data_IF_869653916428
#
_entry.id   IF_869653916428
#
_cell.length_a   1.000
_cell.length_b   1.000
_cell.length_c   1.000
_cell.angle_alpha   90.00
_cell.angle_beta   90.00
_cell.angle_gamma   90.00
#
_symmetry.space_group_name_H-M   'P 1'
#
loop_
_entity.id
_entity.type
_entity.pdbx_description
1 polymer ?
#
# COMPACT_ATOMS: atom_id res chain seq x y z
N UNK A 1 -27.64 69.80 -10.97
CA UNK A 1 -28.96 69.00 -10.50
C UNK A 1 -28.57 68.49 -8.99
N UNK A 2 -29.50 69.23 -7.93
CA UNK A 2 -29.28 69.58 -6.44
C UNK A 2 -29.82 68.61 -6.36
N UNK A 3 -28.75 67.88 -4.96
CA UNK A 3 -29.23 66.59 -4.43
C UNK A 3 -27.93 66.28 -3.51
N UNK A 4 -27.48 66.20 -2.58
CA UNK A 4 -26.29 65.98 -1.31
C UNK A 4 -27.37 64.66 -0.28
N UNK A 5 -26.05 64.61 0.68
CA UNK A 5 -25.99 63.83 1.83
C UNK A 5 -25.18 62.56 1.83
N UNK A 6 -24.57 62.40 2.96
CA UNK A 6 -24.04 61.46 3.72
C UNK A 6 -24.29 61.56 5.25
N UNK A 7 -25.12 60.53 5.88
CA UNK A 7 -24.97 60.69 7.37
C UNK A 7 -24.79 59.86 7.92
N UNK A 8 -23.77 59.24 8.74
CA UNK A 8 -23.72 58.10 9.15
C UNK A 8 -24.66 57.60 9.91
N UNK A 9 -24.81 56.35 10.80
CA UNK A 9 -25.47 55.78 12.21
C UNK A 9 -25.98 54.49 12.08
N UNK A 10 -24.77 53.33 12.57
CA UNK A 10 -24.69 53.02 13.84
C UNK A 10 -25.20 51.27 14.10
N UNK A 11 -24.48 50.69 13.66
CA UNK A 11 -24.52 49.01 14.30
C UNK A 11 -25.51 49.00 15.77
N UNK A 12 -26.43 47.82 15.66
CA UNK A 12 -25.86 46.82 17.13
C UNK A 12 -26.46 45.52 16.79
N UNK A 13 -25.16 44.53 17.09
CA UNK A 13 -25.94 43.46 17.91
C UNK A 13 -25.28 42.34 17.18
N UNK A 14 -23.63 42.19 17.46
CA UNK A 14 -23.21 40.68 17.51
C UNK A 14 -23.71 39.69 18.37
N UNK A 15 -23.87 38.80 18.19
CA UNK A 15 -24.09 37.43 18.92
C UNK A 15 -22.56 36.82 19.11
N UNK A 16 -21.64 37.17 20.43
CA UNK A 16 -20.71 36.85 20.89
C UNK A 16 -20.93 35.41 21.70
N UNK A 17 -20.22 34.19 21.18
CA UNK A 17 -18.95 33.25 21.43
C UNK A 17 -19.10 32.29 20.65
N UNK A 18 -18.27 30.85 20.52
CA UNK A 18 -17.14 31.31 21.38
C UNK A 18 -16.00 30.92 20.81
N UNK A 19 -14.59 31.47 21.22
CA UNK A 19 -13.17 31.37 20.82
C UNK A 19 -12.31 29.89 20.77
N UNK A 20 -11.27 29.85 19.90
CA UNK A 20 -10.84 28.92 19.07
C UNK A 20 -10.50 27.69 19.91
N UNK A 21 -11.68 26.70 19.70
CA UNK A 21 -11.09 25.19 19.62
C UNK A 21 -10.88 24.86 18.27
N UNK A 22 -8.95 25.64 18.49
CA UNK A 22 -8.24 24.71 17.48
C UNK A 22 -8.07 23.57 18.20
N UNK A 23 -9.01 22.36 17.07
CA UNK A 23 -8.60 21.19 16.66
C UNK A 23 -7.19 21.21 16.26
N UNK A 24 -6.67 20.42 17.39
CA UNK A 24 -5.25 19.22 16.71
C UNK A 24 -5.65 19.16 15.90
N UNK A 25 -6.00 19.00 14.99
CA UNK A 25 -5.95 17.60 13.71
C UNK A 25 -4.14 17.97 13.60
N UNK A 26 -4.36 16.75 14.44
CA UNK A 26 -2.91 15.80 14.36
C UNK A 26 -3.06 15.90 12.28
N UNK A 27 -2.25 16.41 11.78
CA UNK A 27 -1.65 15.96 10.46
C UNK A 27 -1.14 14.66 10.75
N UNK A 28 -2.43 13.49 9.77
CA UNK A 28 -1.66 12.27 10.40
C UNK A 28 -0.72 12.19 9.06
N UNK A 29 0.33 12.36 9.02
CA UNK A 29 1.64 12.50 8.20
C UNK A 29 1.40 10.58 7.61
N UNK A 30 0.56 10.84 6.65
CA UNK A 30 0.64 9.46 6.21
C UNK A 30 2.15 9.48 4.75
N UNK A 31 2.88 8.68 5.36
CA UNK A 31 3.81 8.34 5.13
C UNK A 31 3.57 7.56 3.69
N UNK A 32 4.14 8.39 2.33
CA UNK A 32 3.94 7.61 1.25
C UNK A 32 3.92 8.41 -0.14
N UNK A 33 3.48 9.93 -0.46
CA UNK A 33 3.81 10.83 -1.32
C UNK A 33 3.64 12.21 -1.06
N UNK A 34 4.53 12.87 -1.10
CA UNK A 34 4.77 14.32 -1.13
C UNK A 34 3.58 14.86 -1.48
N UNK A 35 2.76 15.79 -0.63
CA UNK A 35 1.77 16.48 -0.94
C UNK A 35 1.88 17.79 -1.94
N UNK A 36 2.97 18.53 -1.77
CA UNK A 36 3.74 19.69 -2.17
C UNK A 36 4.65 20.07 -2.88
N UNK A 37 5.05 20.52 -4.51
CA UNK A 37 6.17 20.57 -5.19
C UNK A 37 7.39 21.26 -4.23
N UNK A 38 6.96 21.57 -3.13
CA UNK A 38 8.44 21.95 -2.01
C UNK A 38 8.88 20.67 -1.99
N UNK A 39 7.87 19.56 -1.46
CA UNK A 39 8.29 18.32 -0.83
C UNK A 39 9.07 17.91 -1.74
N UNK A 40 8.58 18.07 -2.96
CA UNK A 40 9.70 17.01 -3.93
C UNK A 40 10.76 17.53 -4.35
N UNK A 41 10.79 19.07 -4.01
CA UNK A 41 11.71 19.68 -4.28
C UNK A 41 13.00 19.40 -3.30
N UNK A 42 12.41 19.49 -1.88
CA UNK A 42 13.30 18.85 -0.57
C UNK A 42 13.80 17.25 -1.19
N UNK A 43 13.09 16.50 -1.64
CA UNK A 43 13.27 14.95 -1.68
C UNK A 43 14.61 14.96 -2.78
N UNK A 44 14.25 15.81 -3.95
CA UNK A 44 15.46 16.07 -5.10
C UNK A 44 16.61 16.66 -4.26
N UNK A 45 16.46 17.18 -3.41
CA UNK A 45 17.72 18.33 -2.57
C UNK A 45 18.59 16.71 -1.80
N UNK A 46 17.65 15.90 -1.73
CA UNK A 46 18.20 14.58 -0.35
C UNK A 46 18.94 13.60 -1.30
N UNK A 47 18.07 13.93 -2.79
CA UNK A 47 19.51 12.50 -3.43
C UNK A 47 17.93 11.61 -3.66
N UNK A 48 16.76 11.52 -2.85
CA UNK A 48 15.59 10.72 -3.66
C UNK A 48 15.41 11.11 -4.97
N UNK A 49 15.52 9.67 -5.69
CA UNK A 49 15.18 9.29 -6.89
C UNK A 49 13.71 8.20 -7.35
N UNK A 50 13.18 8.52 -8.11
CA UNK A 50 12.16 7.91 -8.50
C UNK A 50 12.30 6.10 -7.95
N UNK A 51 12.16 5.77 -7.18
CA UNK A 51 12.02 4.30 -6.86
C UNK A 51 13.14 3.99 -5.94
N UNK A 52 13.34 5.12 -5.32
CA UNK A 52 13.89 4.97 -4.32
C UNK A 52 13.18 4.09 -2.82
N UNK A 53 13.62 3.56 -1.72
CA UNK A 53 12.69 3.30 -1.00
C UNK A 53 11.94 5.10 -0.43
N UNK A 54 10.73 5.02 0.13
CA UNK A 54 10.58 6.37 0.69
C UNK A 54 11.43 6.48 1.72
N UNK A 55 11.94 7.07 1.84
CA UNK A 55 12.63 7.31 3.43
C UNK A 55 12.12 7.29 4.86
N UNK A 56 12.47 6.16 5.49
CA UNK A 56 11.64 6.28 6.69
C UNK A 56 11.30 7.42 7.43
N UNK A 57 9.98 8.45 7.10
CA UNK A 57 9.99 9.17 7.35
C UNK A 57 9.73 9.22 9.47
N UNK A 58 9.49 8.64 9.59
CA UNK A 58 9.73 8.45 11.42
C UNK A 58 10.93 8.21 12.16
N UNK A 59 12.05 8.66 11.24
CA UNK A 59 13.76 8.76 11.58
C UNK A 59 13.62 10.23 11.75
N UNK A 60 12.61 11.00 10.95
CA UNK A 60 13.45 12.76 10.71
C UNK A 60 12.86 13.53 12.21
N UNK A 61 12.65 12.92 13.28
CA UNK A 61 12.44 13.38 15.08
C UNK A 61 13.20 13.33 15.31
N UNK A 62 14.25 12.21 14.97
CA UNK A 62 15.04 11.63 16.27
C UNK A 62 16.25 12.92 16.04
N UNK A 63 16.96 13.65 17.16
CA UNK A 63 17.47 14.75 17.04
C UNK A 63 18.66 14.18 16.62
N UNK A 64 19.34 15.11 15.64
CA UNK A 64 21.16 14.54 15.03
C UNK A 64 21.87 14.23 16.24
N UNK A 65 22.00 13.18 16.99
CA UNK A 65 22.91 13.22 17.46
C UNK A 65 24.44 13.58 17.04
N UNK A 66 25.46 14.22 17.80
CA UNK A 66 26.61 14.68 17.17
C UNK A 66 27.69 13.79 16.71
N UNK A 67 27.64 13.39 15.57
CA UNK A 67 28.70 12.21 14.77
C UNK A 67 29.97 13.29 14.61
N UNK A 68 30.86 13.30 15.83
CA UNK A 68 32.20 14.16 15.69
C UNK A 68 32.75 13.58 14.25
N UNK A 69 33.53 14.53 13.32
CA UNK A 69 34.70 14.45 12.83
C UNK A 69 36.11 12.97 12.47
N UNK A 70 35.39 12.31 11.44
CA UNK A 70 36.52 11.98 10.81
C UNK A 70 36.99 11.75 9.70
N UNK A 71 37.72 12.04 8.75
CA UNK A 71 38.92 11.02 8.09
C UNK A 71 38.20 10.20 6.59
N UNK A 72 38.34 11.37 5.71
CA UNK A 72 37.89 10.23 4.40
C UNK A 72 38.70 9.41 3.92
N UNK A 73 38.33 7.87 3.27
CA UNK A 73 38.90 6.96 3.30
C UNK A 73 38.32 6.63 2.12
N UNK A 74 38.39 6.53 0.73
CA UNK A 74 38.13 5.66 -0.35
C UNK A 74 38.82 4.30 -0.29
N UNK A 75 38.16 3.64 -0.83
CA UNK A 75 38.80 2.07 -1.19
C UNK A 75 38.09 2.15 -2.98
N UNK A 76 39.72 1.59 -3.31
CA UNK A 76 39.55 1.38 -4.84
C UNK A 76 39.45 -0.32 -4.47
N UNK A 77 38.51 -0.92 -5.93
CA UNK A 77 38.33 -2.26 -6.30
C UNK A 77 39.18 -3.21 -6.08
N UNK A 78 38.76 -4.68 -5.32
CA UNK A 78 39.69 -5.28 -4.92
C UNK A 78 38.25 -6.59 -5.65
N UNK A 79 38.54 -7.19 -6.71
CA UNK A 79 37.46 -8.10 -6.74
C UNK A 79 38.10 -9.40 -6.31
N UNK A 80 37.16 -10.40 -5.93
CA UNK A 80 37.52 -11.93 -5.78
C UNK A 80 36.48 -12.64 -5.75
N UNK A 81 36.44 -13.64 -6.35
CA UNK A 81 35.62 -14.58 -6.65
C UNK A 81 35.17 -16.24 -5.83
N UNK A 82 33.94 -16.39 -5.02
CA UNK A 82 34.09 -17.62 -4.45
C UNK A 82 32.27 -18.12 -4.15
N UNK A 83 32.29 -18.97 -4.47
CA UNK A 83 30.53 -19.36 -4.48
C UNK A 83 30.23 -20.19 -3.09
N UNK A 84 28.57 -20.21 -3.34
CA UNK A 84 28.02 -21.22 -2.59
C UNK A 84 27.54 -20.68 -1.13
N UNK A 85 25.63 -20.96 -1.47
CA UNK A 85 24.97 -21.29 -0.66
C UNK A 85 25.00 -21.41 1.01
N UNK A 86 23.49 -20.89 1.18
CA UNK A 86 22.81 -20.67 2.37
C UNK A 86 22.47 -20.39 3.32
N UNK A 87 21.34 -19.55 4.04
CA UNK A 87 21.11 -19.41 5.05
C UNK A 87 21.70 -18.35 5.77
N UNK A 88 21.70 -17.23 6.26
CA UNK A 88 22.24 -16.30 6.73
C UNK A 88 21.47 -15.29 7.81
N UNK A 89 21.20 -15.86 9.12
CA UNK A 89 20.52 -14.41 10.18
C UNK A 89 21.23 -13.12 9.37
N UNK A 90 20.93 -12.33 9.37
CA UNK A 90 21.36 -11.17 8.34
C UNK A 90 22.00 -10.29 10.35
N UNK A 91 22.88 -10.09 9.91
CA UNK A 91 24.01 -9.50 11.28
C UNK A 91 23.54 -7.65 10.76
N UNK A 92 22.87 -7.53 11.86
CA UNK A 92 22.31 -6.23 11.56
C UNK A 92 23.11 -4.70 11.37
N UNK A 93 24.78 -5.02 11.53
CA UNK A 93 25.56 -4.26 11.04
C UNK A 93 26.37 -4.45 9.57
N UNK A 94 25.79 -4.77 8.61
CA UNK A 94 26.28 -4.67 7.20
C UNK A 94 24.74 -4.18 6.63
N UNK A 95 25.77 -3.26 5.63
CA UNK A 95 24.48 -2.57 5.14
C UNK A 95 23.79 -3.57 3.91
N UNK A 96 22.34 -3.09 4.24
CA UNK A 96 21.13 -3.96 3.42
C UNK A 96 21.71 -3.97 1.94
N UNK A 97 22.11 -4.65 1.16
CA UNK A 97 22.35 -4.71 -0.36
C UNK A 97 21.08 -4.37 -1.10
N UNK A 98 21.18 -3.59 -2.11
CA UNK A 98 20.10 -3.23 -2.76
C UNK A 98 19.12 -4.25 -3.20
N UNK A 99 17.75 -4.42 -2.77
CA UNK A 99 16.70 -5.53 -3.41
C UNK A 99 16.81 -5.39 -4.80
N UNK A 100 17.28 -6.43 -5.32
CA UNK A 100 17.04 -6.70 -6.96
C UNK A 100 16.18 -6.13 -7.51
N UNK A 101 15.69 -5.48 -8.68
CA UNK A 101 15.02 -4.76 -9.32
C UNK A 101 14.29 -5.93 -10.40
N UNK A 102 13.16 -6.88 -9.82
CA UNK A 102 12.20 -7.69 -10.19
C UNK A 102 10.85 -7.23 -11.07
N UNK A 103 10.42 -7.54 -11.71
CA UNK A 103 9.13 -7.12 -12.86
C UNK A 103 8.07 -7.99 -12.02
N UNK A 104 7.53 -6.59 -11.81
CA UNK A 104 6.15 -6.42 -10.37
C UNK A 104 5.01 -7.61 -11.14
N UNK A 105 4.63 -8.43 -10.43
CA UNK A 105 3.37 -9.38 -10.37
C UNK A 105 2.23 -8.95 -9.63
N UNK A 106 1.01 -8.06 -10.29
CA UNK A 106 0.42 -7.36 -9.16
C UNK A 106 -0.75 -9.07 -8.40
N UNK A 107 -0.95 -9.95 -9.19
CA UNK A 107 -1.80 -10.86 -9.30
C UNK A 107 -1.08 -11.84 -7.91
N UNK A 108 0.19 -12.18 -7.31
CA UNK A 108 0.90 -12.69 -6.71
C UNK A 108 1.45 -11.88 -5.36
N UNK A 109 1.52 -10.87 -5.49
CA UNK A 109 1.90 -9.81 -4.43
C UNK A 109 1.34 -10.61 -3.04
N UNK A 110 2.16 -10.19 -2.11
CA UNK A 110 1.52 -10.61 -0.38
C UNK A 110 1.06 -9.36 0.06
N UNK A 111 -0.13 -8.80 1.17
CA UNK A 111 -0.61 -7.62 0.98
C UNK A 111 0.57 -6.37 1.22
N UNK A 112 1.54 -7.05 2.40
CA UNK A 112 2.64 -5.47 2.56
C UNK A 112 3.49 -5.48 1.60
N UNK A 113 3.86 -6.30 0.85
CA UNK A 113 4.39 -5.56 -0.93
C UNK A 113 3.59 -5.23 -1.68
N UNK A 114 2.39 -5.61 -1.41
CA UNK A 114 1.36 -4.73 -2.12
C UNK A 114 1.11 -3.65 -2.24
N UNK A 115 1.25 -2.70 -0.53
CA UNK A 115 1.44 -1.82 -0.18
C UNK A 115 2.00 -1.03 -0.40
N UNK A 116 3.35 -1.26 -0.16
CA UNK A 116 4.51 -0.97 -0.66
C UNK A 116 4.67 -0.57 -2.03
N UNK A 117 4.43 -1.46 -2.90
CA UNK A 117 4.29 -1.18 -4.46
C UNK A 117 3.41 -0.35 -5.32
N UNK A 118 2.17 -0.08 -4.07
CA UNK A 118 1.43 0.81 -4.96
C UNK A 118 2.03 2.49 -4.17
N UNK A 119 2.17 2.99 -3.25
CA UNK A 119 2.61 3.93 -2.90
C UNK A 119 4.18 4.05 -3.72
N UNK A 120 4.63 3.71 -3.88
CA UNK A 120 6.25 3.69 -4.76
C UNK A 120 5.84 3.97 -6.27
N UNK A 121 4.52 3.08 -6.43
CA UNK A 121 4.00 3.25 -7.92
C UNK A 121 3.52 4.59 -8.15
N UNK A 122 2.58 5.18 -6.95
CA UNK A 122 2.38 6.69 -7.10
C UNK A 122 3.17 7.90 -6.83
N UNK A 123 4.13 7.19 -6.08
CA UNK A 123 5.31 8.52 -6.03
C UNK A 123 5.85 8.55 -7.52
N UNK A 124 6.52 7.57 -8.18
CA UNK A 124 6.43 7.42 -9.76
C UNK A 124 5.77 8.16 -10.61
N UNK A 125 4.37 7.59 -10.30
CA UNK A 125 3.43 8.47 -11.32
C UNK A 125 3.29 9.98 -11.43
N UNK A 126 3.48 10.21 -9.91
CA UNK A 126 3.15 12.02 -9.78
C UNK A 126 4.72 12.72 -10.17
N UNK A 127 5.63 11.90 -10.03
CA UNK A 127 7.24 12.42 -10.71
C UNK A 127 7.25 12.30 -11.97
N UNK A 128 6.57 10.90 -12.70
CA UNK A 128 6.68 11.27 -14.29
C UNK A 128 5.16 12.31 -14.94
N UNK A 129 4.32 12.73 -14.16
CA UNK A 129 3.33 13.75 -14.51
C UNK A 129 4.18 14.99 -14.19
N UNK A 130 5.14 15.06 -13.41
CA UNK A 130 5.31 16.78 -13.37
C UNK A 130 6.55 16.88 -13.91
N UNK A 131 7.81 16.21 -14.15
CA UNK A 131 8.54 16.08 -15.43
C UNK A 131 8.62 15.81 -16.65
N UNK A 132 7.97 15.24 -17.04
CA UNK A 132 7.54 14.68 -18.51
C UNK A 132 5.90 15.68 -19.12
N UNK A 133 5.27 16.30 -17.96
CA UNK A 133 4.41 17.40 -18.20
C UNK A 133 3.56 16.21 -19.20
N UNK A 134 3.00 15.55 -18.60
CA UNK A 134 1.62 14.14 -18.82
C UNK A 134 0.14 15.29 -18.66
N UNK A 135 -0.66 14.97 -19.74
CA UNK A 135 -1.58 15.43 -19.67
C UNK A 135 -2.75 14.83 -19.44
N UNK A 136 -3.60 15.15 -18.83
CA UNK A 136 -5.24 13.84 -18.29
C UNK A 136 -5.17 13.32 -19.70
N UNK A 137 -5.54 13.36 -21.04
CA UNK A 137 -5.20 12.31 -22.00
C UNK A 137 -4.31 11.18 -22.11
N UNK A 138 -3.32 11.90 -21.53
CA UNK A 138 -2.01 10.72 -21.68
C UNK A 138 -2.27 9.59 -20.06
N UNK A 139 -2.56 10.26 -18.94
CA UNK A 139 -2.42 9.68 -17.43
C UNK A 139 -3.80 10.60 -16.64
N UNK A 140 -4.84 9.83 -16.82
CA UNK A 140 -6.49 10.54 -16.01
C UNK A 140 -6.16 9.81 -14.55
N UNK A 141 -6.74 10.99 -13.58
CA UNK A 141 -6.28 10.97 -11.97
C UNK A 141 -6.39 9.98 -11.50
N UNK A 142 -7.71 9.18 -12.05
CA UNK A 142 -7.96 7.57 -11.60
C UNK A 142 -7.38 6.57 -11.87
N UNK A 143 -6.09 6.78 -12.19
CA UNK A 143 -4.84 5.66 -13.02
C UNK A 143 -4.78 4.58 -12.26
N UNK A 144 -4.87 4.53 -10.89
CA UNK A 144 -4.73 3.49 -10.28
C UNK A 144 -5.94 2.23 -10.57
N UNK A 145 -7.28 2.46 -10.97
CA UNK A 145 -8.65 2.13 -11.29
C UNK A 145 -8.74 1.20 -12.29
N UNK A 146 -7.55 1.08 -13.07
CA UNK A 146 -7.53 1.19 -14.86
C UNK A 146 -5.75 0.27 -14.70
N UNK A 147 -6.12 -1.19 -14.92
CA UNK A 147 -5.44 -2.20 -14.58
C UNK A 147 -3.81 -2.04 -16.09
N UNK A 148 -4.95 -1.88 -16.69
CA UNK A 148 -4.18 -1.45 -18.16
C UNK A 148 -3.30 -0.39 -17.93
N UNK A 149 -3.32 0.60 -17.28
CA UNK A 149 -2.55 1.62 -16.94
C UNK A 149 -1.13 1.32 -15.78
N UNK A 150 -2.21 0.44 -14.65
CA UNK A 150 -0.96 0.00 -13.30
C UNK A 150 0.23 -0.82 -14.23
N UNK A 151 -0.57 -2.28 -15.54
CA UNK A 151 0.18 -2.43 -15.60
C UNK A 151 1.83 -1.83 -16.34
N UNK A 152 0.87 -1.37 -17.48
CA UNK A 152 2.29 -0.24 -18.01
C UNK A 152 3.12 1.01 -17.37
N UNK A 153 2.39 1.48 -16.74
CA UNK A 153 3.16 2.47 -15.47
C UNK A 153 4.03 1.46 -14.50
N UNK A 154 3.93 0.30 -13.78
CA UNK A 154 4.69 -0.64 -13.08
C UNK A 154 5.85 -1.28 -13.99
N UNK A 155 5.76 -1.15 -15.22
CA UNK A 155 6.70 -1.92 -15.90
C UNK A 155 7.93 -0.59 -16.88
N UNK A 156 7.22 0.34 -16.67
CA UNK A 156 8.08 1.69 -16.82
C UNK A 156 8.83 1.85 -16.05
N UNK A 157 8.26 2.13 -14.21
CA UNK A 157 8.99 1.90 -13.22
C UNK A 157 9.91 0.88 -13.31
N UNK A 158 9.51 -0.37 -13.42
CA UNK A 158 10.94 -1.38 -13.04
C UNK A 158 11.99 -1.01 -14.48
N UNK A 159 11.60 -0.35 -15.34
CA UNK A 159 12.80 -0.32 -16.26
C UNK A 159 13.43 0.93 -16.07
N UNK A 160 13.33 1.93 -15.58
CA UNK A 160 13.62 3.27 -15.07
C UNK A 160 14.29 2.71 -13.96
N UNK A 161 13.99 1.74 -12.92
CA UNK A 161 14.89 1.27 -11.60
C UNK A 161 16.23 0.58 -12.64
N UNK A 162 15.70 -0.05 -13.41
CA UNK A 162 16.78 -1.41 -13.78
C UNK A 162 18.23 -0.20 -14.95
N UNK A 163 17.74 0.55 -14.99
CA UNK A 163 18.29 1.64 -16.23
C UNK A 163 18.87 2.56 -15.84
N UNK A 164 18.84 2.54 -14.17
CA UNK A 164 19.75 3.77 -12.88
C UNK A 164 20.12 3.27 -12.29
N UNK A 165 20.38 1.80 -12.06
CA UNK A 165 21.35 1.12 -11.41
C UNK A 165 22.42 1.63 -11.36
N UNK A 166 23.46 1.53 -10.09
CA UNK A 166 24.85 1.82 -10.08
C UNK A 166 25.45 0.68 -11.30
N UNK A 167 25.44 -0.37 -11.41
CA UNK A 167 26.11 -1.32 -12.59
C UNK A 167 25.40 -1.51 -13.88
N UNK A 168 24.31 -0.31 -13.77
CA UNK A 168 23.81 -0.16 -15.27
C UNK A 168 24.71 -0.03 -16.60
N UNK A 169 24.06 -0.76 -17.89
CA UNK A 169 25.30 0.20 -18.77
C UNK A 169 24.92 1.72 -19.17
N UNK A 170 25.79 2.46 -19.44
CA UNK A 170 25.69 3.80 -19.51
C UNK A 170 24.84 4.72 -20.09
N UNK A 171 24.21 3.71 -21.14
CA UNK A 171 23.11 4.08 -22.45
C UNK A 171 22.07 3.62 -22.32
N UNK A 172 21.70 2.89 -20.88
CA UNK A 172 20.37 2.91 -20.52
C UNK A 172 19.04 3.99 -20.31
N UNK A 173 19.45 4.74 -19.24
CA UNK A 173 18.79 5.67 -19.56
C UNK A 173 17.98 6.61 -21.11
N UNK A 174 18.99 5.91 -21.80
CA UNK A 174 18.19 6.62 -23.41
C UNK A 174 17.68 5.40 -23.92
N UNK A 175 17.83 4.41 -23.54
CA UNK A 175 16.70 3.37 -24.12
C UNK A 175 15.10 3.63 -23.19
N UNK A 176 15.63 3.75 -21.94
CA UNK A 176 14.13 3.77 -21.04
C UNK A 176 13.43 5.31 -21.44
N UNK A 177 13.93 6.45 -22.20
CA UNK A 177 13.72 7.47 -23.28
C UNK A 177 12.46 7.05 -24.32
N UNK A 178 13.00 6.11 -24.69
CA UNK A 178 12.60 5.40 -26.19
C UNK A 178 11.27 4.68 -25.71
N UNK A 179 11.39 4.17 -24.43
CA UNK A 179 10.21 3.10 -24.01
C UNK A 179 9.38 4.16 -23.63
N UNK A 180 9.35 5.09 -22.61
CA UNK A 180 8.81 6.31 -21.96
C UNK A 180 8.16 6.24 -23.31
N UNK A 181 8.51 7.13 -24.78
CA UNK A 181 7.78 7.50 -25.70
C UNK A 181 6.71 6.63 -26.13
N UNK A 182 7.35 5.43 -25.91
CA UNK A 182 6.32 4.24 -26.77
C UNK A 182 4.98 4.08 -25.68
N UNK A 183 5.52 4.22 -24.43
CA UNK A 183 4.34 4.16 -23.16
C UNK A 183 3.37 5.20 -23.44
N UNK A 184 4.24 6.21 -23.47
CA UNK A 184 2.84 7.74 -23.42
C UNK A 184 1.84 7.72 -24.71
N UNK A 185 2.17 6.29 -26.32
CA UNK A 185 1.17 6.61 -26.66
C UNK A 185 0.13 5.30 -26.51
N UNK A 186 0.62 4.00 -25.69
CA UNK A 186 -0.01 3.08 -25.66
C UNK A 186 -0.88 3.49 -24.26
N UNK A 187 -0.73 4.84 -23.47
CA UNK A 187 -0.91 4.97 -22.46
C UNK A 187 -2.22 6.17 -22.74
N UNK A 188 -2.16 7.08 -24.07
CA UNK A 188 -3.09 7.77 -24.40
C UNK A 188 -4.23 6.41 -25.09
N UNK A 189 -3.92 5.36 -25.96
CA UNK A 189 -4.32 4.86 -26.33
C UNK A 189 -5.76 3.44 -25.31
N UNK A 190 -4.90 3.67 -24.38
CA UNK A 190 -6.31 2.97 -23.31
C UNK A 190 -6.76 4.10 -22.41
N UNK A 191 -6.57 4.77 -22.43
CA UNK A 191 -7.78 6.55 -21.74
C UNK A 191 -8.53 6.45 -23.43
N UNK A 192 -8.24 6.86 -23.69
CA UNK A 192 -8.77 6.68 -25.04
C UNK A 192 -10.33 5.95 -25.11
N UNK A 193 -9.62 4.46 -24.84
CA UNK A 193 -10.24 3.30 -24.72
C UNK A 193 -11.68 3.38 -23.77
N UNK A 194 -11.02 3.52 -22.26
CA UNK A 194 -11.91 4.37 -21.57
C UNK A 194 -12.72 5.21 -21.05
N UNK A 195 -12.35 5.94 -21.90
CA UNK A 195 -13.37 7.44 -21.77
C UNK A 195 -13.01 8.26 -20.56
N UNK A 196 -12.42 8.04 -19.76
CA UNK A 196 -11.84 8.85 -18.82
C UNK A 196 -11.66 9.88 -19.25
N UNK A 197 -11.88 10.71 -18.13
CA UNK A 197 -11.74 12.17 -18.00
C UNK A 197 -11.04 13.40 -16.73
N UNK A 198 -10.60 14.69 -17.10
CA UNK A 198 -10.30 15.10 -15.58
C UNK A 198 -10.94 14.51 -14.52
N UNK A 199 -12.54 14.72 -14.78
CA UNK A 199 -13.86 14.93 -13.75
C UNK A 199 -14.57 14.11 -13.69
N UNK A 200 -14.57 12.94 -14.58
CA UNK A 200 -15.44 11.63 -14.77
C UNK A 200 -14.20 10.40 -14.91
N UNK A 201 -14.44 9.05 -14.07
CA UNK A 201 -13.94 8.24 -14.02
C UNK A 201 -14.77 7.40 -14.88
N UNK A 202 -13.89 6.23 -15.96
CA UNK A 202 -14.99 4.91 -16.03
C UNK A 202 -14.28 3.62 -16.33
N UNK A 203 -14.53 3.00 -15.70
CA UNK A 203 -14.14 1.60 -15.96
C UNK A 203 -13.80 1.17 -17.75
N UNK A 204 -12.42 0.14 -17.53
CA UNK A 204 -12.77 -0.17 -19.68
C UNK A 204 -13.73 -1.26 -19.48
N UNK A 205 -14.34 -0.86 -20.40
CA UNK A 205 -15.19 -1.82 -21.10
C UNK A 205 -14.68 -3.12 -21.56
N UNK A 206 -15.41 -3.97 -21.11
CA UNK A 206 -14.99 -5.53 -21.02
C UNK A 206 -16.07 -5.89 -22.32
N UNK A 207 -15.59 -6.37 -23.58
CA UNK A 207 -16.86 -6.90 -24.60
C UNK A 207 -17.08 -8.09 -24.20
N UNK A 208 -18.54 -8.35 -24.19
CA UNK A 208 -18.75 -9.45 -24.14
C UNK A 208 -18.93 -10.52 -25.08
N UNK A 209 -18.35 -11.78 -25.18
CA UNK A 209 -17.64 -12.47 -26.29
C UNK A 209 -19.23 -13.69 -26.03
N UNK A 210 -19.45 -14.29 -27.42
CA UNK A 210 -20.79 -15.06 -27.40
C UNK A 210 -20.71 -16.03 -26.48
N UNK A 211 -21.95 -16.32 -25.44
CA UNK A 211 -21.99 -17.51 -24.51
C UNK A 211 -21.69 -16.55 -22.86
N UNK A 212 -20.91 -15.60 -22.79
CA UNK A 212 -21.23 -14.94 -21.64
C UNK A 212 -22.06 -13.93 -21.46
N UNK A 213 -22.74 -13.54 -19.91
CA UNK A 213 -23.11 -13.40 -19.73
C UNK A 213 -22.90 -11.48 -19.95
N UNK A 214 -23.57 -10.92 -20.14
CA UNK A 214 -23.23 -9.77 -20.70
C UNK A 214 -23.09 -8.41 -19.47
N UNK A 215 -21.69 -8.08 -19.09
CA UNK A 215 -21.31 -6.98 -18.25
C UNK A 215 -22.55 -6.00 -18.33
N UNK A 216 -22.55 -5.43 -16.89
CA UNK A 216 -23.37 -3.99 -16.85
C UNK A 216 -22.05 -3.05 -17.29
N UNK A 217 -22.84 -2.07 -18.02
CA UNK A 217 -22.37 -0.72 -18.61
C UNK A 217 -21.98 0.01 -17.33
N UNK A 218 -20.49 0.38 -16.83
CA UNK A 218 -19.83 0.93 -15.92
C UNK A 218 -20.35 1.90 -15.72
N UNK A 219 -20.91 2.99 -14.85
CA UNK A 219 -21.35 4.05 -14.71
C UNK A 219 -20.00 5.11 -14.24
N UNK A 220 -20.40 5.97 -14.31
CA UNK A 220 -19.16 7.37 -14.49
C UNK A 220 -19.29 7.79 -13.15
N UNK A 221 -17.94 7.49 -12.90
CA UNK A 221 -17.89 8.24 -11.08
C UNK A 221 -17.02 9.53 -11.44
N UNK A 222 -17.42 10.42 -10.71
CA UNK A 222 -16.50 11.52 -10.21
C UNK A 222 -15.70 11.35 -9.74
N UNK A 223 -14.70 12.27 -10.21
CA UNK A 223 -13.25 12.47 -9.43
C UNK A 223 -13.24 13.91 -8.61
N UNK A 224 -13.71 13.23 -7.10
CA UNK A 224 -13.26 14.73 -6.37
C UNK A 224 -12.30 14.91 -5.48
N UNK A 225 -11.45 13.78 -5.24
CA UNK A 225 -10.19 14.19 -4.28
C UNK A 225 -9.36 12.67 -4.71
N UNK A 226 -8.51 12.64 -5.59
CA UNK A 226 -7.46 11.52 -6.25
C UNK A 226 -7.16 10.87 -5.01
N UNK A 227 -6.23 11.90 -4.21
CA UNK A 227 -5.53 11.38 -3.21
C UNK A 227 -6.28 10.15 -2.21
N UNK A 228 -7.65 10.94 -1.74
CA UNK A 228 -7.94 10.01 -0.83
C UNK A 228 -8.51 8.55 -1.42
N UNK A 229 -9.20 9.12 -2.58
CA UNK A 229 -9.92 7.93 -3.70
C UNK A 229 -8.41 6.50 -3.83
N UNK A 230 -7.06 7.35 -3.60
CA UNK A 230 -6.24 6.37 -3.94
C UNK A 230 -5.57 5.67 -2.86
N UNK A 231 -5.45 6.53 -1.53
CA UNK A 231 -5.58 5.88 -0.19
C UNK A 231 -6.69 4.77 0.10
N UNK A 232 -7.95 5.02 -0.29
CA UNK A 232 -9.01 4.07 -0.46
C UNK A 232 -9.00 2.57 -0.64
N UNK A 233 -8.52 3.16 -2.18
CA UNK A 233 -8.17 1.72 -2.87
C UNK A 233 -7.17 0.65 -2.79
N UNK A 234 -5.73 1.63 -1.99
CA UNK A 234 -4.65 0.82 -1.63
C UNK A 234 -5.32 0.04 -0.23
N UNK A 235 -5.90 0.37 0.75
CA UNK A 235 -6.29 0.11 2.03
C UNK A 235 -7.59 -1.59 1.23
N UNK A 236 -8.29 -1.25 0.33
CA UNK A 236 -9.39 -1.81 -0.04
C UNK A 236 -8.39 -3.14 -0.48
N UNK A 237 -7.76 -2.98 -1.15
CA UNK A 237 -6.23 -3.77 -2.09
C UNK A 237 -6.08 -4.88 -1.09
N UNK A 238 -5.65 -4.21 -0.26
CA UNK A 238 -4.53 -4.41 0.89
C UNK A 238 -5.41 -5.73 1.79
N UNK A 239 -6.64 -5.37 2.03
CA UNK A 239 -7.75 -5.92 2.89
C UNK A 239 -8.34 -7.15 2.44
N UNK A 240 -8.65 -7.09 0.94
CA UNK A 240 -9.12 -8.00 -0.02
C UNK A 240 -7.98 -9.11 -0.07
N UNK A 241 -6.37 -8.98 -0.06
CA UNK A 241 -5.32 -9.63 -0.36
C UNK A 241 -5.17 -10.81 1.07
N UNK A 242 -5.53 -9.88 2.15
CA UNK A 242 -5.35 -10.06 3.16
C UNK A 242 -6.52 -11.73 4.08
N UNK A 243 -7.61 -10.76 2.94
CA UNK A 243 -8.79 -12.27 3.05
C UNK A 243 -8.58 -13.35 2.12
N UNK A 244 -8.02 -13.37 1.45
CA UNK A 244 -7.66 -14.39 0.15
C UNK A 244 -6.26 -15.02 1.00
N UNK A 245 -5.79 -14.41 1.58
CA UNK A 245 -4.21 -15.53 2.42
C UNK A 245 -5.21 -16.11 3.63
N UNK A 246 -6.09 -15.46 4.19
CA UNK A 246 -6.80 -16.62 5.55
C UNK A 246 -7.56 -17.33 5.07
N UNK A 247 -8.33 -17.18 4.05
CA UNK A 247 -8.97 -18.14 3.50
C UNK A 247 -8.02 -19.40 2.77
N UNK A 248 -7.40 -18.87 1.99
CA UNK A 248 -6.49 -20.01 1.61
C UNK A 248 -5.37 -20.89 2.92
N UNK A 249 -4.97 -20.18 4.14
CA UNK A 249 -4.66 -20.83 5.01
C UNK A 249 -5.67 -21.47 5.89
N UNK A 250 -6.87 -21.44 5.95
CA UNK A 250 -8.05 -22.25 6.33
C UNK A 250 -8.38 -23.22 5.70
N UNK A 251 -8.36 -23.23 4.22
CA UNK A 251 -8.06 -24.23 3.39
C UNK A 251 -6.78 -25.42 3.68
N UNK A 252 -5.85 -25.06 3.87
CA UNK A 252 -4.61 -25.81 4.28
C UNK A 252 -4.36 -26.63 5.25
N UNK A 253 -5.25 -26.02 6.63
CA UNK A 253 -5.61 -26.56 7.83
C UNK A 253 -6.64 -27.35 7.91
N UNK A 254 -8.12 -27.22 7.19
CA UNK A 254 -8.81 -28.30 6.90
C UNK A 254 -7.84 -29.29 6.04
N UNK A 255 -7.55 -29.03 5.39
CA UNK A 255 -7.13 -29.99 4.41
C UNK A 255 -5.69 -31.76 5.09
N UNK A 256 -5.02 -30.75 6.19
CA UNK A 256 -3.74 -31.18 6.74
C UNK A 256 -4.62 -31.94 8.15
N UNK A 257 -5.33 -31.47 8.77
CA UNK A 257 -6.67 -31.98 9.63
C UNK A 257 -7.04 -33.34 9.17
N UNK A 258 -7.78 -33.13 7.69
CA UNK A 258 -8.00 -34.36 6.93
C UNK A 258 -7.45 -35.27 6.61
N UNK A 259 -6.38 -34.80 6.83
CA UNK A 259 -4.73 -35.91 5.94
C UNK A 259 -4.76 -36.44 7.34
N UNK A 260 -4.75 -35.82 8.27
CA UNK A 260 -4.30 -36.37 10.15
C UNK A 260 -5.35 -37.70 10.36
N UNK A 261 -6.52 -36.61 10.15
CA UNK A 261 -8.11 -37.92 10.51
C UNK A 261 -7.90 -39.32 9.68
N UNK A 262 -7.35 -38.66 8.92
CA UNK A 262 -7.07 -40.22 7.54
C UNK A 262 -6.11 -41.08 8.15
N UNK A 263 -4.72 -40.67 8.40
CA UNK A 263 -3.90 -41.75 9.36
C UNK A 263 -4.21 -41.87 10.18
N UNK A 264 -4.75 -40.92 11.17
CA UNK A 264 -5.27 -41.46 12.52
C UNK A 264 -5.75 -42.81 12.31
N UNK A 265 -6.81 -42.96 11.62
CA UNK A 265 -8.22 -43.96 11.51
C UNK A 265 -7.01 -45.15 10.76
N UNK A 266 -6.34 -44.79 9.83
CA UNK A 266 -5.07 -45.86 9.19
C UNK A 266 -4.51 -46.60 10.23
N UNK A 267 -3.93 -45.97 11.32
CA UNK A 267 -3.11 -46.24 12.26
C UNK A 267 -4.22 -46.95 13.38
N UNK A 268 -5.20 -46.70 13.77
CA UNK A 268 -5.76 -47.27 14.92
C UNK A 268 -5.20 -46.33 15.98
N UNK A 269 -5.22 -44.90 16.08
CA UNK A 269 -4.83 -44.08 17.04
C UNK A 269 -6.21 -43.52 17.70
N UNK A 270 -6.35 -43.29 19.29
CA UNK A 270 -7.14 -42.86 19.57
C UNK A 270 -7.68 -41.68 19.18
N UNK A 271 -8.89 -41.16 18.93
CA UNK A 271 -9.43 -39.89 18.00
C UNK A 271 -9.20 -38.67 20.10
N UNK A 272 -8.56 -37.40 19.36
CA UNK A 272 -8.55 -36.37 20.34
C UNK A 272 -10.03 -35.89 20.98
N UNK A 273 -10.86 -37.12 21.50
CA UNK A 273 -12.22 -36.34 22.37
C UNK A 273 -11.60 -35.12 23.38
N UNK A 274 -10.92 -34.12 23.11
CA UNK A 274 -11.49 -33.51 24.16
C UNK A 274 -13.00 -33.51 24.97
N UNK A 275 -13.06 -34.17 26.15
CA UNK A 275 -14.27 -34.28 26.96
C UNK A 275 -13.93 -33.13 28.18
N UNK A 276 -14.30 -32.01 27.78
CA UNK A 276 -14.57 -30.94 28.75
C UNK A 276 -15.65 -31.99 29.87
N UNK A 277 -14.72 -31.91 30.63
CA UNK A 277 -15.74 -32.66 32.35
C UNK A 277 -16.45 -31.61 32.97
N UNK A 278 -17.72 -31.53 32.92
CA UNK A 278 -18.25 -30.91 33.67
C UNK A 278 -18.67 -31.45 35.07
N UNK A 279 -18.33 -30.90 36.04
CA UNK A 279 -18.82 -31.50 37.34
C UNK A 279 -20.08 -31.91 38.05
N UNK A 280 -20.14 -33.22 37.75
CA UNK A 280 -21.77 -33.59 38.19
C UNK A 280 -21.65 -33.30 39.82
N UNK A 281 -23.10 -33.42 39.97
CA UNK A 281 -23.75 -32.78 41.01
C UNK A 281 -23.83 -34.09 42.55
N UNK A 282 -23.21 -33.90 43.28
CA UNK A 282 -22.91 -34.65 44.81
C UNK A 282 -24.58 -34.69 45.02
N UNK A 283 -25.34 -35.81 45.02
CA UNK A 283 -26.70 -36.21 45.59
C UNK A 283 -26.38 -37.22 46.88
N UNK A 284 -26.83 -36.90 47.92
CA UNK A 284 -27.04 -37.82 49.24
C UNK A 284 -26.31 -39.02 49.69
N UNK A 285 -25.98 -38.87 50.85
CA UNK A 285 -25.69 -40.27 51.43
C UNK A 285 -26.58 -39.84 53.01
N UNK A 286 -27.51 -40.89 52.94
CA UNK A 286 -28.77 -41.33 54.40
C UNK A 286 -27.71 -41.88 55.03
N UNK A 287 -28.11 -41.46 56.54
CA UNK A 287 -27.92 -42.42 57.46
C UNK A 287 -27.78 -41.74 59.15
N UNK A 288 -28.90 -41.65 59.69
CA UNK A 288 -28.71 -42.58 61.09
C UNK A 288 -30.02 -42.02 61.67
N UNK A 289 -31.07 -42.92 62.45
CA UNK A 289 -31.44 -42.67 63.43
C UNK A 289 -31.23 -43.57 64.75
N UNK A 290 -31.15 -42.82 65.58
CA UNK A 290 -31.39 -43.90 67.14
C UNK A 290 -30.71 -42.87 68.49
N UNK A 291 -31.50 -42.31 69.13
CA UNK A 291 -31.22 -42.56 70.46
C UNK A 291 -32.66 -41.44 71.82
N UNK A 292 -33.06 -42.78 71.92
CA UNK A 292 -34.21 -42.23 72.96
C UNK A 292 -33.91 -41.92 74.44
N UNK A 293 -34.37 -41.20 75.30
CA UNK A 293 -34.53 -41.03 76.45
C UNK A 293 -34.64 -39.61 76.96
N UNK A 294 -36.09 -39.63 77.69
CA UNK A 294 -36.87 -40.10 78.76
C UNK A 294 -36.59 -38.98 79.59
N UNK A 295 -37.44 -38.51 80.50
CA UNK A 295 -38.62 -38.63 81.01
C UNK A 295 -39.70 -37.23 80.91
#
# INVERSE_FOLDING_TARGET
MSGPDQVHGADPGEPELPGPDAQDEVPVTQGGVPADASELSLLRMLGWRPGDPLPDVDGLNDAPDEIGNDGQHFPSSGRSLGGSTASSDADPLLPEEPEPVVPINWNTLDPERAEQEWWQLDAFVYWLRDDFGLTPQELPPMWHRHPELVWELSALRTSWLAGHAEDAHPGSPLVWLRDLSDSRRRLRDWVQRCGTTLTEDRSTRRTTWPGEQAATSPVPVTVADRAADFAVFVADDVARRRQIEADAQAEIEEARARRLSRLREQWGLPGTSTSTTEPAPDGQSSAATDQEGTP
#
